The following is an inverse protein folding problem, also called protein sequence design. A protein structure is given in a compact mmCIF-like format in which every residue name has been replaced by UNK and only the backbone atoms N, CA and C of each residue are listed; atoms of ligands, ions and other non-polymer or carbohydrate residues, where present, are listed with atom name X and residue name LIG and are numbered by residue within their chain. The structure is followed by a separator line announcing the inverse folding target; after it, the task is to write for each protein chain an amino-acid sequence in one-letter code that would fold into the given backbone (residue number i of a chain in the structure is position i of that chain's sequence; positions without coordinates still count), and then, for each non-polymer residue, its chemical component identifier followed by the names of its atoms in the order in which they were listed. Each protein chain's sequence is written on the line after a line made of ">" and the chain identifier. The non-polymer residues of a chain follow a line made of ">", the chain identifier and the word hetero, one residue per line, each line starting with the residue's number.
data_IF_438429766598
#
_entry.id   IF_438429766598
#
_cell.length_a   1.000
_cell.length_b   1.000
_cell.length_c   1.000
_cell.angle_alpha   90.00
_cell.angle_beta   90.00
_cell.angle_gamma   90.00
#
_symmetry.space_group_name_H-M   'P 1'
#
loop_
_entity.id
_entity.type
_entity.pdbx_description
1 polymer ?
#
# COMPACT_ATOMS: atom_id res chain seq x y z
N UNK A 1 -28.51 -10.24 -56.97
CA UNK A 1 -28.22 -10.78 -55.74
C UNK A 1 -26.72 -10.43 -55.33
N UNK A 2 -26.64 -9.29 -54.64
CA UNK A 2 -25.52 -8.56 -54.40
C UNK A 2 -25.51 -7.40 -52.96
N UNK A 3 -26.93 -7.76 -52.54
CA UNK A 3 -26.95 -6.75 -51.43
C UNK A 3 -26.69 -8.00 -50.19
N UNK A 4 -26.55 -9.16 -50.50
CA UNK A 4 -26.13 -9.94 -49.24
C UNK A 4 -24.51 -10.38 -48.52
N UNK A 5 -23.46 -10.07 -50.06
CA UNK A 5 -22.25 -9.45 -49.36
C UNK A 5 -22.04 -8.58 -48.27
N UNK A 6 -22.38 -7.82 -48.72
CA UNK A 6 -22.16 -6.52 -47.89
C UNK A 6 -22.61 -6.47 -46.31
N UNK A 7 -23.91 -6.89 -46.21
CA UNK A 7 -23.97 -6.96 -44.80
C UNK A 7 -23.13 -8.41 -44.30
N UNK A 8 -22.93 -8.97 -44.70
CA UNK A 8 -21.63 -10.28 -43.85
C UNK A 8 -20.39 -9.34 -43.55
N UNK A 9 -19.87 -8.62 -44.92
CA UNK A 9 -18.90 -7.68 -44.68
C UNK A 9 -18.92 -6.85 -43.96
N UNK A 10 -19.50 -5.86 -43.70
CA UNK A 10 -20.07 -5.55 -42.10
C UNK A 10 -19.79 -5.92 -41.16
N UNK A 11 -20.92 -6.96 -40.68
CA UNK A 11 -20.65 -7.53 -39.55
C UNK A 11 -19.61 -8.33 -39.22
N UNK A 12 -18.60 -8.92 -39.96
CA UNK A 12 -17.16 -9.44 -40.16
C UNK A 12 -16.08 -8.21 -39.57
N UNK A 13 -16.03 -6.83 -40.48
CA UNK A 13 -15.80 -5.99 -39.85
C UNK A 13 -15.76 -5.47 -38.35
N UNK A 14 -17.40 -5.27 -38.13
CA UNK A 14 -17.33 -5.09 -36.40
C UNK A 14 -17.11 -6.08 -35.30
N UNK A 15 -17.24 -7.33 -35.95
CA UNK A 15 -16.69 -8.80 -35.02
C UNK A 15 -15.03 -8.51 -34.84
N UNK A 16 -14.68 -7.93 -35.92
CA UNK A 16 -12.68 -8.09 -35.82
C UNK A 16 -12.57 -6.99 -35.16
N UNK A 17 -13.30 -5.90 -35.00
CA UNK A 17 -12.86 -4.59 -34.29
C UNK A 17 -13.27 -4.95 -32.86
N UNK A 18 -14.24 -5.56 -32.34
CA UNK A 18 -14.42 -5.30 -30.90
C UNK A 18 -13.28 -7.12 -30.72
N UNK A 19 -12.94 -7.95 -31.19
CA UNK A 19 -11.91 -8.85 -30.85
C UNK A 19 -10.79 -8.20 -30.55
N UNK A 20 -10.39 -6.70 -31.62
CA UNK A 20 -8.85 -6.19 -31.46
C UNK A 20 -9.14 -5.44 -30.44
N UNK A 21 -9.90 -4.95 -29.36
CA UNK A 21 -10.27 -4.11 -28.39
C UNK A 21 -10.14 -4.82 -27.70
N UNK A 22 -10.79 -6.28 -27.56
CA UNK A 22 -11.02 -6.63 -26.65
C UNK A 22 -9.25 -7.84 -26.29
N UNK A 23 -8.40 -7.81 -26.73
CA UNK A 23 -6.93 -8.41 -26.62
C UNK A 23 -5.98 -7.44 -26.28
N UNK A 24 -6.13 -6.28 -27.27
CA UNK A 24 -5.69 -4.64 -26.84
C UNK A 24 -6.61 -4.18 -25.01
N UNK A 25 -7.59 -4.97 -24.78
CA UNK A 25 -7.82 -4.02 -23.48
C UNK A 25 -6.86 -5.75 -22.37
N UNK A 26 -7.04 -6.37 -22.66
CA UNK A 26 -6.24 -8.07 -22.40
C UNK A 26 -4.98 -7.41 -21.73
N UNK A 27 -3.97 -6.94 -22.59
CA UNK A 27 -2.70 -6.47 -22.52
C UNK A 27 -2.35 -5.41 -21.51
N UNK A 28 -3.69 -4.34 -21.81
CA UNK A 28 -3.36 -2.90 -20.94
C UNK A 28 -3.41 -3.60 -19.66
N UNK A 29 -4.84 -4.93 -19.31
CA UNK A 29 -5.24 -5.27 -17.71
C UNK A 29 -4.18 -5.51 -17.12
N UNK A 30 -3.45 -6.47 -18.13
CA UNK A 30 -2.75 -7.92 -17.14
C UNK A 30 -1.12 -6.87 -17.16
N UNK A 31 -0.73 -6.13 -18.35
CA UNK A 31 0.17 -5.31 -17.92
C UNK A 31 0.16 -4.32 -16.06
N UNK A 32 -1.20 -3.94 -16.35
CA UNK A 32 -1.52 -3.14 -14.96
C UNK A 32 -1.83 -3.15 -13.99
N UNK A 33 -2.15 -5.28 -13.78
CA UNK A 33 -1.87 -5.51 -12.71
C UNK A 33 -0.60 -5.96 -12.37
N UNK A 34 0.30 -6.51 -13.26
CA UNK A 34 1.49 -6.67 -12.87
C UNK A 34 2.47 -5.26 -12.34
N UNK A 35 2.21 -4.45 -12.82
CA UNK A 35 2.80 -2.87 -12.17
C UNK A 35 2.08 -2.80 -11.17
N UNK A 36 0.86 -2.90 -10.44
CA UNK A 36 0.38 -3.32 -9.14
C UNK A 36 0.96 -4.16 -8.57
N UNK A 37 1.07 -4.85 -8.57
CA UNK A 37 1.60 -6.01 -7.51
C UNK A 37 3.59 -5.30 -7.56
N UNK A 38 3.73 -4.99 -8.64
CA UNK A 38 5.14 -4.29 -7.92
C UNK A 38 5.03 -3.62 -6.99
N UNK A 39 4.11 -2.65 -7.34
CA UNK A 39 3.87 -1.34 -6.32
C UNK A 39 3.16 -1.74 -4.67
N UNK A 40 2.66 -2.70 -5.05
CA UNK A 40 1.74 -3.27 -3.51
C UNK A 40 3.70 -3.74 -2.55
N UNK A 41 4.15 -4.45 -3.19
CA UNK A 41 5.87 -5.05 -2.80
C UNK A 41 6.00 -3.98 -2.42
N UNK A 42 7.01 -3.15 -3.04
CA UNK A 42 7.43 -1.93 -2.86
C UNK A 42 6.72 -0.55 -1.55
N UNK A 43 5.10 -0.77 -1.38
CA UNK A 43 4.94 -0.58 -0.36
C UNK A 43 4.84 -1.13 0.61
N UNK A 44 4.91 -2.51 0.94
CA UNK A 44 5.26 -3.53 2.00
C UNK A 44 6.71 -3.43 2.24
N UNK A 45 7.74 -3.22 1.38
CA UNK A 45 9.06 -3.04 1.64
C UNK A 45 9.17 -1.62 2.16
N UNK A 46 8.49 -0.95 1.49
CA UNK A 46 8.26 0.59 2.54
C UNK A 46 8.40 0.14 3.74
N UNK A 47 6.99 -0.25 4.21
CA UNK A 47 6.70 -0.73 5.62
C UNK A 47 7.67 -1.66 6.59
N UNK A 48 7.94 -1.84 5.86
CA UNK A 48 9.15 -2.81 6.94
C UNK A 48 10.51 -2.18 7.08
N UNK A 49 10.97 -0.66 5.86
CA UNK A 49 12.30 -0.06 5.67
C UNK A 49 11.95 1.10 6.67
N UNK A 50 10.69 1.34 7.37
CA UNK A 50 9.97 2.61 8.36
C UNK A 50 10.41 1.87 9.69
N UNK A 51 9.89 0.64 9.35
CA UNK A 51 9.65 -0.50 11.24
C UNK A 51 11.04 -0.21 11.56
N UNK A 52 12.24 -0.91 10.82
CA UNK A 52 13.24 -1.14 11.09
C UNK A 52 14.00 0.36 11.48
N UNK A 53 13.53 1.18 11.07
CA UNK A 53 14.59 2.57 10.94
C UNK A 53 15.54 2.92 9.72
N UNK A 54 15.32 2.16 8.44
CA UNK A 54 16.64 1.92 8.05
C UNK A 54 16.17 3.15 6.45
N UNK A 55 16.83 3.80 6.76
CA UNK A 55 16.97 5.20 6.29
C UNK A 55 17.59 4.61 4.85
N UNK A 56 18.64 4.29 4.98
CA UNK A 56 19.13 3.89 3.43
C UNK A 56 18.62 3.29 2.37
N UNK A 57 17.51 1.58 3.10
CA UNK A 57 17.03 0.66 2.14
C UNK A 57 15.38 1.87 1.80
N UNK A 58 15.34 2.64 2.53
CA UNK A 58 13.81 3.49 2.15
C UNK A 58 14.27 4.51 1.25
N UNK A 59 15.62 4.99 1.00
CA UNK A 59 15.79 5.86 -0.32
C UNK A 59 15.72 5.09 -1.40
N UNK A 60 16.21 3.66 -1.70
CA UNK A 60 16.27 3.04 -2.37
C UNK A 60 14.64 2.53 -3.03
N UNK A 61 13.54 2.58 -2.03
CA UNK A 61 12.52 1.96 -1.77
C UNK A 61 12.00 2.84 -3.13
N UNK A 62 12.11 4.52 -2.82
CA UNK A 62 11.57 5.64 -2.73
C UNK A 62 11.67 5.67 -4.18
N UNK A 63 13.63 5.64 -4.81
CA UNK A 63 13.80 5.76 -5.71
C UNK A 63 13.31 4.90 -6.63
N UNK A 64 12.89 3.82 -6.47
CA UNK A 64 12.52 2.73 -7.46
C UNK A 64 10.79 2.81 -7.83
N UNK A 65 10.28 3.79 -6.62
CA UNK A 65 8.98 3.50 -6.96
C UNK A 65 7.91 4.88 -7.97
N UNK A 66 9.28 6.04 -8.43
CA UNK A 66 8.85 6.46 -9.46
C UNK A 66 8.40 5.95 -10.78
N UNK A 67 9.25 5.08 -11.67
CA UNK A 67 9.14 4.27 -12.90
C UNK A 67 8.02 3.78 -12.85
N UNK A 68 7.53 2.90 -11.62
CA UNK A 68 6.09 1.91 -11.05
C UNK A 68 5.15 2.71 -11.42
N UNK A 69 5.32 3.93 -10.71
CA UNK A 69 4.13 4.73 -10.61
C UNK A 69 3.75 5.31 -12.42
N UNK A 70 4.85 5.68 -13.03
CA UNK A 70 5.04 6.35 -14.29
C UNK A 70 3.80 4.93 -15.29
N UNK A 71 4.50 3.72 -14.97
CA UNK A 71 3.97 2.80 -16.18
C UNK A 71 2.65 2.33 -15.55
N UNK A 72 2.59 2.68 -14.32
CA UNK A 72 0.89 2.59 -13.75
C UNK A 72 -0.26 3.61 -14.16
N UNK A 73 0.38 4.29 -14.63
CA UNK A 73 -0.43 5.36 -14.87
C UNK A 73 -0.29 5.19 -16.53
N UNK A 74 0.69 4.61 -17.38
CA UNK A 74 0.63 4.16 -18.95
C UNK A 74 -0.47 3.56 -19.15
N UNK A 75 -0.61 2.23 -18.09
CA UNK A 75 -1.04 1.54 -18.47
C UNK A 75 -2.67 1.38 -18.25
N UNK A 76 -3.39 1.93 -17.26
CA UNK A 76 -4.36 2.67 -16.42
C UNK A 76 -5.06 3.06 -17.77
N UNK A 77 -4.17 4.85 -18.33
CA UNK A 77 -4.37 5.41 -19.05
C UNK A 77 -4.57 4.50 -20.87
N UNK A 78 -4.28 3.69 -21.13
CA UNK A 78 -4.22 2.63 -22.14
C UNK A 78 -5.90 1.59 -21.50
N UNK A 79 -5.89 1.20 -20.44
CA UNK A 79 -6.92 0.37 -20.36
C UNK A 79 -8.21 1.21 -20.28
N UNK A 80 -8.33 2.41 -20.23
CA UNK A 80 -9.51 3.05 -19.99
C UNK A 80 -9.67 3.68 -21.16
N UNK A 81 -8.58 3.75 -22.66
CA UNK A 81 -9.38 4.49 -23.64
C UNK A 81 -9.68 2.93 -24.04
N UNK A 82 -9.56 1.79 -24.08
CA UNK A 82 -9.89 0.79 -24.76
C UNK A 82 -11.18 -0.05 -24.36
N UNK A 83 -11.22 0.72 -22.79
CA UNK A 83 -13.01 0.41 -22.05
C UNK A 83 -13.32 1.69 -22.79
N UNK A 84 -13.12 2.49 -23.41
CA UNK A 84 -13.79 3.51 -23.86
C UNK A 84 -14.20 3.25 -24.84
N UNK A 85 -13.36 2.61 -25.81
CA UNK A 85 -13.91 2.03 -27.32
C UNK A 85 -14.96 1.19 -27.08
N UNK A 86 -14.93 0.24 -26.22
CA UNK A 86 -16.36 -0.76 -25.95
C UNK A 86 -17.01 0.17 -25.87
N UNK A 87 -17.57 1.17 -24.68
CA UNK A 87 -18.42 1.85 -24.40
C UNK A 87 -19.32 2.22 -25.68
N UNK A 88 -17.86 2.87 -26.22
CA UNK A 88 -18.89 3.59 -27.78
C UNK A 88 -19.72 2.61 -28.94
N UNK A 89 -19.21 1.10 -28.79
CA UNK A 89 -19.58 0.40 -29.32
C UNK A 89 -20.95 0.35 -28.60
N UNK A 90 -21.64 0.34 -27.13
CA UNK A 90 -22.43 -0.09 -26.42
C UNK A 90 -23.41 0.94 -26.23
N UNK A 91 -24.09 2.01 -26.81
CA UNK A 91 -24.99 3.17 -26.53
C UNK A 91 -25.98 3.33 -25.75
N UNK A 92 -26.28 1.96 -25.20
CA UNK A 92 -26.96 1.35 -24.05
C UNK A 92 -26.26 1.22 -22.41
N UNK A 93 -25.07 1.75 -22.60
CA UNK A 93 -24.15 1.90 -21.30
C UNK A 93 -23.88 3.40 -21.29
N UNK A 94 -24.63 4.02 -22.23
CA UNK A 94 -24.04 5.73 -21.82
C UNK A 94 -23.60 6.22 -20.34
N UNK A 95 -24.81 5.35 -19.35
CA UNK A 95 -24.80 5.69 -18.07
C UNK A 95 -23.86 5.90 -17.21
N UNK A 96 -22.58 4.97 -17.79
CA UNK A 96 -21.60 4.44 -17.10
C UNK A 96 -20.25 5.63 -17.58
N UNK A 97 -20.26 6.77 -16.51
CA UNK A 97 -19.30 8.17 -16.80
C UNK A 97 -18.10 8.05 -15.97
N UNK A 98 -17.97 7.41 -15.09
CA UNK A 98 -16.43 7.75 -14.53
C UNK A 98 -15.33 5.93 -15.16
N UNK A 99 -14.65 6.42 -15.01
CA UNK A 99 -13.65 5.56 -15.13
C UNK A 99 -13.72 4.31 -14.04
N UNK A 100 -14.13 4.47 -13.38
CA UNK A 100 -14.53 3.35 -11.89
C UNK A 100 -15.49 2.25 -12.17
N UNK A 101 -16.36 3.13 -12.49
CA UNK A 101 -17.64 2.97 -12.64
C UNK A 101 -18.16 1.35 -14.08
N UNK A 102 -16.89 2.18 -15.23
CA UNK A 102 -17.08 1.42 -16.34
C UNK A 102 -16.27 0.42 -16.01
N UNK A 103 -14.72 -0.01 -15.13
CA UNK A 103 -14.48 -0.91 -15.06
C UNK A 103 -15.17 -2.22 -14.04
N UNK A 104 -16.21 -1.40 -13.02
CA UNK A 104 -16.86 -2.35 -12.26
C UNK A 104 -17.96 -3.30 -12.96
N UNK A 105 -18.52 -2.04 -14.07
CA UNK A 105 -19.28 -2.49 -14.64
C UNK A 105 -19.15 -3.68 -15.75
N UNK A 106 -17.38 -3.36 -16.39
CA UNK A 106 -16.86 -4.35 -17.44
C UNK A 106 -17.52 -5.58 -18.47
N UNK A 107 -18.06 -6.49 -17.14
CA UNK A 107 -18.94 -7.92 -17.75
C UNK A 107 -20.43 -7.36 -18.73
N UNK A 108 -20.97 -5.39 -18.43
CA UNK A 108 -21.97 -5.12 -19.55
C UNK A 108 -21.22 -4.58 -20.63
N UNK A 109 -19.94 -3.81 -20.62
CA UNK A 109 -19.64 -4.01 -21.77
C UNK A 109 -18.65 -4.92 -22.60
N UNK A 110 -17.74 -5.73 -22.46
CA UNK A 110 -17.17 -7.20 -22.52
C UNK A 110 -17.88 -8.26 -22.70
N UNK A 111 -19.21 -8.45 -22.32
CA UNK A 111 -19.53 -9.90 -22.25
C UNK A 111 -19.29 -10.77 -20.81
N UNK A 112 -20.41 -11.13 -20.21
CA UNK A 112 -20.37 -11.95 -19.09
C UNK A 112 -19.36 -13.27 -18.84
N UNK A 113 -19.35 -13.76 -20.39
CA UNK A 113 -18.57 -15.01 -20.90
C UNK A 113 -16.89 -14.74 -21.22
N UNK A 114 -16.53 -13.65 -21.38
CA UNK A 114 -15.37 -13.22 -20.82
C UNK A 114 -14.59 -13.45 -19.47
N UNK A 115 -14.62 -14.48 -19.27
CA UNK A 115 -13.80 -14.78 -17.97
C UNK A 115 -12.25 -13.97 -17.77
N UNK A 116 -11.39 -14.35 -18.48
CA UNK A 116 -10.07 -13.80 -18.35
C UNK A 116 -10.15 -12.09 -18.35
N UNK A 117 -11.09 -11.79 -18.68
CA UNK A 117 -10.72 -10.10 -19.00
C UNK A 117 -11.32 -9.61 -17.70
N UNK A 118 -13.00 -10.59 -17.23
CA UNK A 118 -13.45 -9.93 -15.94
C UNK A 118 -12.53 -10.39 -14.53
N UNK A 119 -11.31 -11.51 -14.49
CA UNK A 119 -10.48 -12.30 -13.83
C UNK A 119 -9.97 -10.59 -13.53
N UNK A 120 -9.61 -9.96 -14.80
CA UNK A 120 -8.13 -8.95 -14.93
C UNK A 120 -8.62 -7.85 -13.94
N UNK A 121 -9.95 -7.76 -14.04
CA UNK A 121 -10.67 -6.42 -13.33
C UNK A 121 -10.69 -7.04 -12.05
N UNK A 122 -11.01 -8.39 -11.98
CA UNK A 122 -11.20 -8.24 -10.13
C UNK A 122 -9.80 -8.33 -9.72
N UNK A 123 -8.88 -8.59 -10.40
CA UNK A 123 -7.16 -8.48 -10.06
C UNK A 123 -7.37 -6.97 -9.43
N UNK A 124 -7.26 -6.55 -10.58
CA UNK A 124 -7.00 -4.78 -10.65
C UNK A 124 -8.02 -4.18 -8.97
N UNK A 125 -9.07 -4.44 -8.96
CA UNK A 125 -10.15 -3.90 -8.04
C UNK A 125 -9.29 -4.54 -6.64
N UNK A 126 -9.04 -5.75 -5.98
CA UNK A 126 -8.48 -6.12 -5.06
C UNK A 126 -7.48 -5.62 -4.78
N UNK A 127 -6.41 -5.53 -6.01
CA UNK A 127 -5.27 -4.73 -5.51
C UNK A 127 -5.20 -3.16 -5.30
N UNK A 128 -6.05 -2.67 -5.87
CA UNK A 128 -6.20 -0.98 -5.40
C UNK A 128 -6.98 -0.90 -4.08
N UNK A 129 -7.48 -1.57 -3.63
CA UNK A 129 -7.97 -1.82 -2.52
C UNK A 129 -6.89 -2.23 -1.20
N UNK A 130 -6.14 -3.16 -1.58
CA UNK A 130 -4.87 -3.50 -0.77
C UNK A 130 -4.37 -2.37 -0.75
N UNK A 131 -3.50 -1.92 -1.63
CA UNK A 131 -2.31 -0.66 -1.55
C UNK A 131 -3.63 0.55 -1.09
N UNK A 132 -4.69 1.06 -0.98
CA UNK A 132 -4.98 1.86 0.06
C UNK A 132 -5.02 1.35 1.57
N UNK A 133 -5.24 0.60 1.65
CA UNK A 133 -4.99 -0.41 3.20
C UNK A 133 -3.46 -0.08 3.26
N UNK A 134 -2.76 -0.44 2.69
CA UNK A 134 -0.86 -0.15 2.79
C UNK A 134 -0.68 1.08 3.23
N UNK A 135 -1.21 1.97 2.08
CA UNK A 135 -0.89 3.32 2.02
C UNK A 135 -1.22 3.78 3.52
N UNK A 136 -2.30 3.71 4.09
CA UNK A 136 -2.60 3.53 5.07
C UNK A 136 -2.15 3.49 6.13
N UNK A 137 -1.62 2.39 6.38
CA UNK A 137 -0.72 1.90 7.53
C UNK A 137 0.44 2.39 7.56
N UNK A 138 1.24 2.26 6.25
CA UNK A 138 2.72 3.40 6.05
C UNK A 138 2.58 4.60 6.62
N UNK A 139 1.75 5.51 6.19
CA UNK A 139 1.29 6.96 6.94
C UNK A 139 1.03 7.03 8.55
N UNK A 140 0.23 5.86 9.24
CA UNK A 140 0.07 5.60 10.73
C UNK A 140 1.44 5.42 11.16
N UNK A 141 2.30 4.58 10.53
CA UNK A 141 3.82 4.08 11.11
C UNK A 141 4.28 5.72 10.87
N UNK A 142 4.33 6.60 10.17
CA UNK A 142 5.15 7.38 9.45
C UNK A 142 4.68 8.68 10.80
N UNK A 143 3.56 8.85 11.25
CA UNK A 143 2.89 9.82 11.96
C UNK A 143 3.40 9.75 13.38
N UNK A 144 3.39 8.22 13.65
CA UNK A 144 3.95 7.76 14.88
C UNK A 144 5.32 8.16 15.47
N UNK A 145 6.12 7.75 14.35
CA UNK A 145 7.49 7.99 14.61
C UNK A 145 7.79 9.78 14.68
N UNK A 146 6.84 10.56 13.90
CA UNK A 146 7.31 11.83 14.57
C UNK A 146 6.76 12.55 15.60
N UNK A 147 5.83 11.51 16.47
CA UNK A 147 5.46 12.10 17.81
C UNK A 147 6.42 11.20 19.00
N UNK A 148 6.76 10.30 18.57
CA UNK A 148 7.67 10.04 19.48
C UNK A 148 9.53 10.34 19.78
N UNK A 149 9.76 10.97 18.39
CA UNK A 149 10.99 11.96 18.67
C UNK A 149 10.46 13.34 19.48
N UNK A 150 8.81 13.89 19.60
CA UNK A 150 9.02 14.58 20.38
C UNK A 150 8.66 14.47 21.77
N UNK A 151 8.20 13.42 22.21
CA UNK A 151 8.38 13.21 23.49
C UNK A 151 9.88 12.87 24.32
N UNK A 152 10.87 12.44 23.11
CA UNK A 152 12.48 12.05 24.09
C UNK A 152 12.49 13.36 24.41
N UNK A 153 12.65 14.62 23.74
CA UNK A 153 13.14 16.15 23.73
C UNK A 153 12.31 16.59 25.42
N UNK A 154 11.13 16.09 25.63
CA UNK A 154 10.95 16.62 27.51
C UNK A 154 11.23 15.51 28.22
N UNK A 155 12.04 14.68 27.47
CA UNK A 155 12.40 13.80 29.19
C UNK A 155 14.34 14.44 29.40
N UNK A 156 14.90 15.08 28.62
CA UNK A 156 16.17 15.84 29.01
C UNK A 156 16.43 16.76 29.50
N UNK A 157 15.14 17.90 30.15
CA UNK A 157 15.35 18.66 30.85
C UNK A 157 15.38 18.52 32.46
N UNK A 158 15.52 17.50 33.12
CA UNK A 158 15.42 17.08 34.81
C UNK A 158 16.56 16.75 35.13
N UNK A 159 17.81 17.50 34.85
CA UNK A 159 19.14 16.92 35.72
C UNK A 159 18.97 18.03 37.22
N UNK A 160 18.41 17.12 38.18
CA UNK A 160 18.76 18.26 39.68
C UNK A 160 20.23 18.37 39.79
N UNK A 161 20.95 19.51 39.67
CA UNK A 161 22.58 19.96 39.62
C UNK A 161 22.15 19.83 41.39
N UNK A 162 22.42 19.00 41.95
CA UNK A 162 23.41 18.80 43.26
C UNK A 162 24.55 19.40 43.35
N UNK A 163 24.91 20.64 43.35
CA UNK A 163 26.33 21.34 43.69
C UNK A 163 26.14 21.68 45.31
N UNK A 164 26.79 20.88 46.23
CA UNK A 164 27.19 21.61 47.34
C UNK A 164 28.14 20.54 48.01
N UNK A 165 29.69 21.25 47.48
CA UNK A 165 30.74 20.51 48.10
C UNK A 165 30.94 20.90 49.84
N UNK A 166 30.73 20.39 50.72
CA UNK A 166 31.06 20.62 52.10
C UNK A 166 31.68 18.80 52.73
N UNK A 167 33.73 19.30 52.75
CA UNK A 167 34.62 18.84 53.41
C UNK A 167 35.23 20.30 54.51
N UNK A 168 35.23 19.20 55.72
CA UNK A 168 35.69 18.74 56.73
C UNK A 168 35.37 18.49 58.20
N UNK A 169 35.25 17.42 58.67
CA UNK A 169 35.74 17.32 60.21
C UNK A 169 35.52 15.76 60.82
N UNK A 170 37.11 16.07 61.61
CA UNK A 170 37.35 14.39 62.79
C UNK A 170 36.69 14.68 63.51
N UNK A 171 35.51 13.08 64.33
CA UNK A 171 35.97 12.72 65.19
C UNK A 171 34.87 11.49 65.22
N UNK A 172 35.25 10.80 65.90
CA UNK A 172 35.55 9.72 66.99
C UNK A 172 34.73 9.35 67.72
N UNK A 173 35.40 8.27 67.84
CA UNK A 173 34.60 7.01 69.26
C UNK A 173 33.54 5.85 68.21
N UNK A 174 33.24 4.64 68.65
CA UNK A 174 33.35 3.50 68.55
C UNK A 174 32.55 3.35 70.34
N UNK A 175 31.59 3.14 70.86
CA UNK A 175 31.24 2.05 71.19
C UNK A 175 30.16 1.07 70.71
N UNK A 176 30.31 -0.08 70.55
CA UNK A 176 29.65 -1.60 71.31
C UNK A 176 28.14 -1.49 71.34
N UNK A 177 27.70 -2.68 70.79
CA UNK A 177 26.08 -3.42 71.65
C UNK A 177 24.96 -2.88 71.13
N UNK A 178 24.17 -3.77 70.63
CA UNK A 178 23.31 -4.71 70.66
C UNK A 178 22.48 -5.51 70.12
N UNK A 179 22.60 -6.75 70.38
CA UNK A 179 21.89 -7.67 69.95
C UNK A 179 21.20 -7.68 68.40
N UNK A 180 21.70 -9.16 67.65
CA UNK A 180 20.97 -10.42 67.85
C UNK A 180 20.47 -10.99 67.85
N UNK A 181 19.13 -11.25 67.52
CA UNK A 181 18.22 -11.79 67.32
C UNK A 181 17.19 -11.61 66.47
N UNK A 182 16.28 -12.71 65.43
CA UNK A 182 15.97 -13.55 65.02
C UNK A 182 16.82 -13.95 63.71
N UNK A 183 17.20 -15.08 63.72
CA UNK A 183 17.25 -16.20 62.59
C UNK A 183 16.00 -17.23 62.92
N UNK A 184 15.69 -17.78 61.88
CA UNK A 184 14.59 -19.28 61.92
C UNK A 184 13.01 -18.67 62.25
N UNK A 185 12.36 -18.91 61.23
CA UNK A 185 11.22 -19.99 60.53
C UNK A 185 11.04 -19.59 59.27
N UNK A 186 11.96 -21.11 58.55
CA UNK A 186 11.19 -21.94 57.93
C UNK A 186 10.20 -21.79 56.82
N UNK A 187 9.89 -21.58 55.74
CA UNK A 187 10.43 -23.01 54.73
C UNK A 187 9.49 -24.41 55.45
N UNK A 188 8.22 -24.43 55.41
CA UNK A 188 7.68 -25.33 54.72
C UNK A 188 5.98 -25.13 54.44
N UNK A 189 5.50 -25.02 53.53
CA UNK A 189 4.23 -25.23 52.71
C UNK A 189 4.84 -25.42 51.32
#
# INVERSE_FOLDING_TARGET
>A
MHFSNRKNDIIRDELNEVKMIDEALKIAMSALVNVLRELLANMEEEQYAIMAQNAPAFQVIMNSREPLLNSMQAFRGTMVQEINKLKDLHPEHADLESDQERLKNLARLAGADNIELLTLRDQILALSEQMEKQNTYNKLLLGNQQNESETENYSHQYKPRLAARVKPQKSSILPKQILQTIERTAEEN
#
